data_IF_255696864363
#
_entry.id   IF_255696864363
#
_cell.length_a   1.000
_cell.length_b   1.000
_cell.length_c   1.000
_cell.angle_alpha   90.00
_cell.angle_beta   90.00
_cell.angle_gamma   90.00
#
_symmetry.space_group_name_H-M   'P 1'
#
loop_
_entity.id
_entity.type
_entity.pdbx_description
1 polymer ?
#
# COMPACT_ATOMS: atom_id res chain seq x y z
N UNK A 1 0.17 5.55 2.43
CA UNK A 1 -0.44 4.87 3.20
C UNK A 1 -1.75 5.39 3.61
N UNK A 2 -1.96 6.31 3.87
CA UNK A 2 -3.65 6.73 4.10
C UNK A 2 -4.77 6.85 3.43
N UNK A 3 -4.82 7.01 2.17
CA UNK A 3 -5.73 7.18 1.39
C UNK A 3 -5.87 5.54 1.08
N UNK A 4 -5.18 4.94 0.62
CA UNK A 4 -5.25 2.92 -0.14
C UNK A 4 -4.63 2.64 1.21
N UNK A 5 -3.73 2.67 1.66
CA UNK A 5 -3.80 1.45 2.28
C UNK A 5 -4.95 1.33 3.86
N UNK A 6 -4.68 2.64 4.54
CA UNK A 6 -6.10 2.93 5.89
C UNK A 6 -7.54 2.57 5.35
N UNK A 7 -7.48 3.55 3.89
CA UNK A 7 -8.79 3.46 3.56
C UNK A 7 -9.18 1.88 3.05
N UNK A 8 -8.37 1.67 2.30
CA UNK A 8 -8.83 -0.05 2.05
C UNK A 8 -8.95 -1.18 3.03
N UNK A 9 -8.07 -1.16 4.01
CA UNK A 9 -8.16 -1.80 5.43
C UNK A 9 -9.68 -1.74 6.28
N UNK A 10 -9.88 0.14 6.18
CA UNK A 10 -11.34 0.38 6.75
C UNK A 10 -12.32 -0.23 5.88
N UNK A 11 -12.40 -0.31 4.51
CA UNK A 11 -13.10 -0.68 3.81
C UNK A 11 -13.62 -2.08 3.82
N UNK A 12 -12.38 -3.08 3.91
CA UNK A 12 -12.76 -4.36 4.35
C UNK A 12 -13.03 -4.85 5.53
N UNK A 13 -13.40 -4.24 6.25
CA UNK A 13 -13.67 -4.16 7.99
C UNK A 13 -15.23 -3.95 7.90
N UNK A 14 -15.60 -3.04 7.12
CA UNK A 14 -16.79 -2.26 7.05
C UNK A 14 -17.58 -3.17 6.43
N UNK A 15 -16.99 -3.81 5.05
CA UNK A 15 -17.84 -4.90 4.48
C UNK A 15 -17.89 -5.91 5.58
N UNK A 16 -17.15 -6.17 6.49
CA UNK A 16 -17.79 -7.58 7.52
C UNK A 16 -18.64 -7.20 8.15
N UNK A 17 -18.91 -5.97 8.61
CA UNK A 17 -19.55 -5.08 9.53
C UNK A 17 -21.19 -5.22 8.43
N UNK A 18 -21.39 -4.33 7.63
CA UNK A 18 -22.62 -3.93 7.02
C UNK A 18 -22.93 -4.21 5.68
N UNK A 19 -22.18 -5.71 5.18
CA UNK A 19 -22.83 -6.01 3.92
C UNK A 19 -24.06 -6.85 3.62
N UNK A 20 -25.03 -6.54 3.42
CA UNK A 20 -26.62 -6.89 3.11
C UNK A 20 -26.77 -8.28 2.15
N UNK A 21 -25.65 -8.30 1.30
CA UNK A 21 -26.12 -9.13 0.20
C UNK A 21 -25.10 -10.08 0.37
N UNK A 22 -24.66 -11.17 -0.88
CA UNK A 22 -23.75 -12.49 -0.52
C UNK A 22 -23.77 -13.40 0.97
N UNK A 23 -22.87 -13.13 1.99
CA UNK A 23 -22.52 -14.03 2.37
C UNK A 23 -23.32 -12.69 3.80
N UNK A 24 -23.56 -12.33 3.56
CA UNK A 24 -24.13 -10.63 4.59
C UNK A 24 -22.77 -10.68 5.87
N UNK A 25 -23.49 -9.63 6.73
CA UNK A 25 -22.10 -9.36 7.92
C UNK A 25 -23.03 -9.29 8.64
N UNK A 26 -22.09 -9.29 9.97
CA UNK A 26 -22.71 -8.67 11.55
C UNK A 26 -24.09 -7.72 11.64
N UNK A 27 -24.67 -6.95 11.18
CA UNK A 27 -25.64 -6.69 10.82
C UNK A 27 -26.70 -7.32 10.56
N UNK A 28 -26.62 -8.60 9.57
CA UNK A 28 -27.68 -9.29 8.63
C UNK A 28 -27.40 -10.57 9.78
N UNK A 29 -26.52 -10.71 10.56
CA UNK A 29 -26.19 -11.96 11.76
C UNK A 29 -25.67 -12.74 11.62
N UNK A 30 -24.67 -12.64 10.48
CA UNK A 30 -23.40 -13.56 10.23
C UNK A 30 -22.02 -12.94 10.80
N UNK A 31 -21.58 -13.41 12.23
CA UNK A 31 -20.68 -13.08 12.84
C UNK A 31 -19.43 -13.45 12.61
N UNK A 32 -19.63 -14.12 11.78
CA UNK A 32 -18.25 -14.93 11.44
C UNK A 32 -17.46 -13.95 10.39
N UNK A 33 -18.29 -12.52 9.51
CA UNK A 33 -17.99 -11.94 8.27
C UNK A 33 -16.93 -10.93 8.79
N UNK A 34 -16.57 -10.47 9.84
CA UNK A 34 -15.73 -9.59 10.29
C UNK A 34 -14.80 -9.77 10.49
N UNK A 35 -14.46 -11.42 11.07
CA UNK A 35 -13.04 -12.64 11.38
C UNK A 35 -12.62 -12.40 10.14
N UNK A 36 -13.30 -13.28 9.04
CA UNK A 36 -12.84 -13.47 7.44
C UNK A 36 -12.28 -12.08 7.02
N UNK A 37 -12.79 -10.67 7.12
CA UNK A 37 -12.43 -9.61 6.41
C UNK A 37 -11.29 -9.37 7.45
N UNK A 38 -11.13 -9.44 9.01
CA UNK A 38 -9.65 -8.76 9.56
C UNK A 38 -8.47 -10.06 9.01
N UNK A 39 -8.93 -11.34 8.80
CA UNK A 39 -7.81 -12.06 8.40
C UNK A 39 -7.26 -11.47 7.25
N UNK A 40 -8.37 -11.18 5.80
CA UNK A 40 -8.29 -10.65 5.06
C UNK A 40 -6.82 -9.45 5.10
N UNK A 41 -7.25 -8.46 5.92
CA UNK A 41 -6.85 -7.16 5.84
C UNK A 41 -5.08 -7.83 6.35
N UNK A 42 -5.46 -8.52 7.68
CA UNK A 42 -3.68 -8.96 7.90
C UNK A 42 -2.74 -9.59 6.88
N UNK A 43 -3.56 -10.70 6.30
CA UNK A 43 -2.79 -11.59 5.50
C UNK A 43 -2.68 -11.04 4.16
N UNK A 44 -3.10 -9.99 3.35
CA UNK A 44 -2.95 -9.17 2.59
C UNK A 44 -2.16 -8.03 2.79
N UNK A 45 -1.62 -7.33 4.06
CA UNK A 45 -0.62 -6.39 4.32
C UNK A 45 0.32 -6.72 4.54
N UNK A 46 -0.26 -8.12 5.24
CA UNK A 46 1.37 -8.45 5.93
C UNK A 46 2.02 -9.28 4.89
N UNK A 47 1.50 -9.72 3.68
CA UNK A 47 2.23 -10.46 2.53
C UNK A 47 3.13 -8.84 1.85
N UNK A 48 2.03 -8.02 1.49
CA UNK A 48 2.40 -6.87 0.70
C UNK A 48 3.54 -6.41 1.88
N UNK A 49 3.84 -6.16 3.00
CA UNK A 49 4.92 -5.49 3.59
C UNK A 49 5.88 -6.26 3.38
N UNK A 50 5.92 -7.30 3.95
CA UNK A 50 6.79 -8.38 3.94
C UNK A 50 7.67 -8.58 2.40
N UNK A 51 7.01 -8.99 1.70
CA UNK A 51 7.26 -9.34 0.35
C UNK A 51 8.03 -8.20 -0.33
N UNK A 52 7.37 -6.84 0.06
CA UNK A 52 8.09 -5.63 -0.66
C UNK A 52 9.35 -5.05 -0.08
N UNK A 53 9.05 -5.38 1.44
CA UNK A 53 9.97 -4.94 1.91
C UNK A 53 11.85 -5.94 1.70
N UNK A 54 11.59 -7.00 1.50
CA UNK A 54 12.14 -8.27 1.19
C UNK A 54 12.59 -7.90 -0.31
N UNK A 55 11.83 -7.51 -1.14
CA UNK A 55 12.25 -7.30 -2.59
C UNK A 55 13.09 -5.81 -2.60
N UNK A 56 12.84 -4.66 -1.97
CA UNK A 56 12.97 -3.56 -1.92
C UNK A 56 14.44 -3.30 -1.17
N UNK A 57 14.70 -4.02 -0.32
CA UNK A 57 15.73 -4.49 0.49
C UNK A 57 16.86 -5.39 -0.45
N UNK A 58 16.80 -6.32 -1.40
CA UNK A 58 17.64 -7.26 -1.95
C UNK A 58 17.88 -5.87 -3.49
N UNK A 59 16.79 -4.94 -3.91
CA UNK A 59 17.07 -4.37 -4.91
C UNK A 59 18.04 -3.34 -5.09
N UNK A 60 17.86 -2.53 -3.30
CA UNK A 60 18.58 -1.66 -2.95
C UNK A 60 20.07 -1.62 -2.84
N UNK A 61 20.47 -3.32 -2.14
CA UNK A 61 22.22 -3.55 -1.96
C UNK A 61 22.35 -4.02 -3.25
N UNK A 62 21.74 -4.15 -4.53
CA UNK A 62 22.20 -5.27 -5.60
C UNK A 62 22.92 -3.71 -6.66
N UNK A 63 21.24 -3.10 -6.60
CA UNK A 63 21.46 -1.69 -7.89
C UNK A 63 21.45 -0.28 -7.03
N UNK A 64 20.82 -0.72 -5.66
CA UNK A 64 20.79 0.82 -4.83
C UNK A 64 19.26 1.59 -5.73
N UNK A 65 18.36 1.82 -5.03
CA UNK A 65 17.07 2.26 -5.32
C UNK A 65 16.97 3.75 -4.93
N UNK A 66 17.61 4.79 -4.17
CA UNK A 66 17.95 6.23 -4.36
C UNK A 66 19.07 6.72 -5.42
N UNK A 67 19.12 7.39 -5.95
CA UNK A 67 19.99 8.63 -6.60
C UNK A 67 21.11 8.95 -5.08
N UNK A 68 22.01 9.66 -5.63
CA UNK A 68 22.95 10.47 -4.66
C UNK A 68 22.22 11.62 -4.30
N UNK A 69 23.00 12.07 -3.13
CA UNK A 69 22.10 13.57 -2.34
C UNK A 69 22.09 14.42 -3.46
N UNK A 70 23.63 14.62 -3.73
CA UNK A 70 23.65 15.89 -4.95
C UNK A 70 23.05 15.72 -6.18
N UNK A 71 22.52 14.18 -6.65
CA UNK A 71 21.51 14.40 -7.65
C UNK A 71 19.94 14.62 -7.14
N UNK A 72 19.78 14.27 -6.35
CA UNK A 72 17.96 14.59 -5.78
C UNK A 72 18.30 16.40 -4.90
N UNK A 73 19.44 16.78 -4.89
CA UNK A 73 19.31 18.26 -4.53
C UNK A 73 19.19 18.87 -6.01
N UNK A 74 19.80 18.84 -7.21
CA UNK A 74 19.81 19.01 -8.20
C UNK A 74 18.15 18.48 -8.98
N UNK A 75 18.03 17.55 -8.75
CA UNK A 75 16.39 17.65 -9.34
C UNK A 75 16.36 16.38 -10.32
N UNK A 76 15.64 15.51 -9.89
CA UNK A 76 15.49 14.12 -10.84
C UNK A 76 14.79 14.37 -12.40
N UNK A 77 14.47 15.56 -12.37
CA UNK A 77 13.90 16.31 -14.20
C UNK A 77 15.45 16.52 -14.82
N UNK A 78 16.40 17.56 -13.98
CA UNK A 78 17.80 17.99 -14.61
C UNK A 78 18.68 16.47 -14.66
N UNK A 79 18.79 15.63 -13.81
CA UNK A 79 19.80 14.36 -13.13
C UNK A 79 19.39 13.49 -13.63
N UNK A 80 18.32 12.94 -14.17
CA UNK A 80 17.99 11.74 -14.72
C UNK A 80 17.16 11.83 -15.91
N UNK A 81 16.23 13.18 -16.53
CA UNK A 81 15.72 12.85 -17.85
C UNK A 81 15.98 14.31 -18.22
N UNK A 82 17.28 15.27 -18.46
CA UNK A 82 17.84 16.30 -18.68
C UNK A 82 17.04 17.45 -19.29
N UNK A 83 15.73 17.20 -18.08
CA UNK A 83 14.38 18.59 -18.46
C UNK A 83 14.56 18.88 -17.44
N UNK A 84 13.57 20.67 -17.57
CA UNK A 84 13.93 21.43 -16.42
C UNK A 84 12.05 22.00 -16.62
N UNK A 85 11.29 21.12 -15.13
CA UNK A 85 9.70 20.96 -14.98
C UNK A 85 9.33 22.79 -15.46
N UNK A 86 9.69 23.65 -14.83
CA UNK A 86 9.89 25.33 -15.31
C UNK A 86 10.84 26.05 -15.61
N UNK A 87 10.81 26.50 -16.74
CA UNK A 87 11.68 27.72 -16.81
C UNK A 87 10.71 28.94 -16.34
N UNK A 88 11.12 29.64 -14.96
CA UNK A 88 10.26 30.90 -15.05
C UNK A 88 11.68 31.89 -15.43
#
# INVERSE_FOLDING_TARGET
MGIHGIGGAWGALATGLVATVGAGSLITGNLGQIGVQALSVLASGGYAFVVTYVLATVLDKTMGLRVSDEQEIIGLDKELHGEVGYNL
#
